data_IF_453302130580
#
_entry.id   IF_453302130580
#
_cell.length_a   1.000
_cell.length_b   1.000
_cell.length_c   1.000
_cell.angle_alpha   90.00
_cell.angle_beta   90.00
_cell.angle_gamma   90.00
#
_symmetry.space_group_name_H-M   'P 1'
#
loop_
_entity.id
_entity.type
_entity.pdbx_description
1 polymer ?
#
# COMPACT_ATOMS: atom_id res chain seq x y z
N UNK A 1 23.41 -7.47 -13.57
CA UNK A 1 21.46 -6.47 -13.39
C UNK A 1 21.43 -5.82 -12.02
N UNK A 2 21.27 -4.85 -11.73
CA UNK A 2 21.66 -3.79 -10.60
C UNK A 2 20.29 -4.00 -10.34
N UNK A 3 20.03 -4.49 -9.03
CA UNK A 3 18.52 -5.03 -8.68
C UNK A 3 18.53 -3.83 -7.68
N UNK A 4 19.19 -2.91 -7.09
CA UNK A 4 18.33 -2.08 -5.97
C UNK A 4 19.03 -0.89 -6.63
N UNK A 5 18.54 0.45 -5.91
CA UNK A 5 19.07 1.91 -5.63
C UNK A 5 18.35 2.34 -6.90
N UNK A 6 18.14 2.08 -7.02
CA UNK A 6 17.19 3.12 -8.34
C UNK A 6 15.30 3.27 -8.65
N UNK A 7 15.53 3.12 -6.81
CA UNK A 7 13.98 3.99 -6.47
C UNK A 7 12.53 2.56 -6.51
N UNK A 8 11.69 3.38 -6.02
CA UNK A 8 10.43 2.56 -5.97
C UNK A 8 9.67 2.09 -7.41
N UNK A 9 9.92 3.24 -8.20
CA UNK A 9 9.39 2.60 -9.94
C UNK A 9 10.24 1.59 -10.42
N UNK A 10 11.61 1.71 -10.10
CA UNK A 10 12.04 -0.03 -10.58
C UNK A 10 11.92 -0.95 -9.86
N UNK A 11 11.62 -1.26 -8.52
CA UNK A 11 11.51 -1.95 -8.00
C UNK A 11 10.52 -2.66 -8.01
N UNK A 12 9.38 -1.63 -8.21
CA UNK A 12 7.96 -2.24 -9.20
C UNK A 12 7.84 -2.94 -10.60
N UNK A 13 8.58 -2.00 -11.43
CA UNK A 13 8.64 -2.71 -12.68
C UNK A 13 9.16 -4.11 -12.53
N UNK A 14 10.51 -4.44 -11.66
CA UNK A 14 11.27 -5.89 -12.12
C UNK A 14 10.32 -7.15 -10.82
N UNK A 15 9.33 -6.28 -9.91
CA UNK A 15 8.43 -7.02 -9.77
C UNK A 15 7.24 -7.97 -10.26
N UNK A 16 6.67 -6.91 -11.06
CA UNK A 16 6.02 -6.91 -12.55
C UNK A 16 5.73 -8.02 -12.79
N UNK A 17 7.22 -8.16 -13.87
CA UNK A 17 7.88 -9.05 -14.68
C UNK A 17 7.52 -10.65 -14.04
N UNK A 18 8.30 -10.54 -12.53
CA UNK A 18 8.19 -11.89 -12.12
C UNK A 18 6.53 -12.45 -11.59
N UNK A 19 5.44 -11.04 -11.42
CA UNK A 19 4.64 -11.79 -10.81
C UNK A 19 3.32 -12.19 -11.96
N UNK A 20 2.51 -13.67 -11.42
CA UNK A 20 2.12 -14.21 -12.50
C UNK A 20 0.56 -13.96 -12.14
N UNK A 21 -0.22 -13.65 -11.29
CA UNK A 21 -1.25 -13.26 -10.81
C UNK A 21 -2.55 -12.53 -11.21
N UNK A 22 -3.52 -12.43 -11.70
CA UNK A 22 -4.44 -11.81 -12.45
C UNK A 22 -4.57 -10.34 -11.71
N UNK A 23 -4.42 -10.27 -10.33
CA UNK A 23 -4.91 -9.48 -9.70
C UNK A 23 -2.73 -8.81 -9.03
N UNK A 24 -2.82 -7.90 -8.73
CA UNK A 24 -1.60 -7.22 -8.31
C UNK A 24 -1.38 -6.70 -7.09
N UNK A 25 -1.27 -7.14 -5.76
CA UNK A 25 -0.72 -6.18 -4.83
C UNK A 25 0.16 -5.70 -4.27
N UNK A 26 0.37 -4.52 -4.01
CA UNK A 26 1.59 -3.81 -3.46
C UNK A 26 1.56 -3.55 -2.14
N UNK A 27 2.45 -3.86 -1.48
CA UNK A 27 3.11 -3.47 -0.58
C UNK A 27 4.43 -3.08 -0.06
N UNK A 28 4.76 -1.94 0.83
CA UNK A 28 5.76 -1.30 1.26
C UNK A 28 6.73 -2.47 2.09
N UNK A 29 7.64 -2.57 2.74
CA UNK A 29 8.33 -3.66 2.99
C UNK A 29 8.08 -3.50 4.32
N UNK A 30 7.98 -2.22 4.99
CA UNK A 30 7.44 -2.10 6.24
C UNK A 30 6.27 -1.81 6.88
N UNK A 31 5.20 -2.53 6.08
CA UNK A 31 3.66 -2.11 6.29
C UNK A 31 3.50 -3.85 6.68
N UNK A 32 2.51 -3.77 7.82
CA UNK A 32 2.06 -4.54 8.22
C UNK A 32 0.50 -4.75 8.02
N UNK A 33 -0.20 -5.47 7.60
CA UNK A 33 -1.41 -5.62 7.07
C UNK A 33 -2.37 -6.08 7.97
N UNK A 34 -3.37 -5.63 7.91
CA UNK A 34 -4.55 -6.35 9.13
C UNK A 34 -4.67 -7.70 8.10
N UNK A 35 -5.36 -8.75 9.03
CA UNK A 35 -5.16 -10.22 8.40
C UNK A 35 -6.11 -10.49 7.35
N UNK A 36 -7.45 -9.19 7.38
CA UNK A 36 -8.46 -9.31 6.39
C UNK A 36 -8.05 -8.70 4.90
N UNK A 37 -7.10 -7.75 5.27
CA UNK A 37 -7.33 -6.58 4.11
C UNK A 37 -6.71 -6.97 2.45
N UNK A 38 -6.26 -7.40 2.59
CA UNK A 38 -6.15 -8.06 0.97
C UNK A 38 -7.30 -8.93 0.27
N UNK A 39 -8.40 -9.50 1.76
CA UNK A 39 -9.35 -10.13 1.00
C UNK A 39 -10.40 -8.85 1.12
N UNK A 40 -10.31 -8.29 1.37
CA UNK A 40 -11.60 -6.80 1.18
C UNK A 40 -10.99 -6.06 0.04
N UNK A 41 -9.94 -5.92 0.15
CA UNK A 41 -9.49 -4.97 -1.19
C UNK A 41 -9.67 -5.42 -2.68
N UNK A 42 -9.12 -6.75 -2.62
CA UNK A 42 -9.78 -7.77 -3.75
C UNK A 42 -11.26 -8.38 -4.09
N UNK A 43 -12.62 -8.25 -2.71
CA UNK A 43 -13.45 -8.04 -2.81
C UNK A 43 -14.27 -6.95 -3.50
N UNK A 44 -13.48 -5.74 -3.06
CA UNK A 44 -14.02 -4.49 -3.76
C UNK A 44 -13.48 -4.29 -4.95
N UNK A 45 -12.23 -4.96 -5.28
CA UNK A 45 -11.91 -4.34 -6.70
C UNK A 45 -12.60 -5.33 -8.01
N UNK A 46 -13.14 -7.00 -7.52
CA UNK A 46 -14.32 -7.43 -8.23
C UNK A 46 -15.56 -6.98 -8.03
N UNK A 47 -16.09 -5.95 -6.95
CA UNK A 47 -17.58 -5.29 -7.23
C UNK A 47 -17.69 -4.75 -7.96
N UNK A 48 -16.96 -3.92 -8.94
CA UNK A 48 -16.99 -3.10 -9.97
C UNK A 48 -16.27 -3.32 -11.38
N UNK A 49 -16.55 -3.87 -12.02
CA UNK A 49 -15.78 -3.83 -13.23
C UNK A 49 -15.16 -2.65 -13.78
N UNK A 50 -15.68 -1.69 -13.90
CA UNK A 50 -14.80 -0.36 -13.76
C UNK A 50 -13.86 0.13 -13.34
N UNK A 51 -13.68 -0.70 -11.83
CA UNK A 51 -12.59 -0.13 -11.25
C UNK A 51 -11.54 -0.98 -11.73
N UNK A 52 -10.51 0.47 -11.72
CA UNK A 52 -8.86 -0.47 -12.48
C UNK A 52 -7.75 -0.50 -11.27
N UNK A 53 -8.25 0.33 -9.79
CA UNK A 53 -7.80 -0.59 -8.69
C UNK A 53 -8.38 0.04 -7.64
N UNK A 54 -7.68 -0.74 -6.30
CA UNK A 54 -8.45 -0.38 -5.11
C UNK A 54 -7.41 -0.02 -4.30
N UNK A 55 -7.42 1.14 -3.11
CA UNK A 55 -6.47 1.30 -2.09
C UNK A 55 -7.10 1.16 -0.91
N UNK A 56 -6.08 0.62 0.07
CA UNK A 56 -6.82 0.30 1.56
C UNK A 56 -6.25 1.63 2.86
N UNK A 57 -7.10 1.79 3.49
CA UNK A 57 -6.49 2.83 3.87
C UNK A 57 -5.13 2.27 5.26
N UNK A 58 -4.01 3.01 5.25
CA UNK A 58 -3.12 2.81 6.47
C UNK A 58 -3.04 3.85 7.73
N UNK A 59 -2.42 3.58 8.60
CA UNK A 59 -2.24 4.36 10.07
C UNK A 59 -1.00 4.36 9.88
N UNK A 60 -0.48 5.33 11.18
CA UNK A 60 0.98 5.52 11.67
C UNK A 60 0.83 4.25 12.94
N UNK A 61 1.91 3.63 13.08
CA UNK A 61 1.61 2.36 13.86
C UNK A 61 2.25 3.45 14.96
N UNK A 62 3.55 3.91 15.33
CA UNK A 62 4.39 4.31 15.94
C UNK A 62 3.42 5.90 16.73
N UNK A 63 2.48 6.50 16.39
CA UNK A 63 1.70 7.14 16.35
C UNK A 63 1.88 8.34 17.88
N UNK A 64 2.07 7.39 18.74
CA UNK A 64 1.96 7.92 20.27
C UNK A 64 3.63 7.65 20.60
N UNK A 65 5.03 7.67 20.17
CA UNK A 65 6.08 7.77 20.42
C UNK A 65 6.63 8.95 20.56
N UNK A 66 6.19 9.88 19.91
CA UNK A 66 6.64 11.71 19.77
C UNK A 66 5.30 12.52 19.69
N UNK A 67 5.79 14.06 19.97
CA UNK A 67 4.64 14.93 19.85
C UNK A 67 4.70 14.96 17.82
N UNK A 68 5.73 14.80 17.49
CA UNK A 68 5.86 14.42 15.66
C UNK A 68 5.25 13.39 14.93
N UNK A 69 4.95 12.51 15.69
CA UNK A 69 4.44 11.39 15.34
C UNK A 69 2.86 11.42 15.33
N UNK A 70 2.82 12.00 16.24
CA UNK A 70 1.24 12.51 16.62
C UNK A 70 0.60 13.59 15.45
N UNK A 71 1.79 14.67 14.53
CA UNK A 71 1.39 15.14 13.68
C UNK A 71 1.15 14.78 12.51
N UNK A 72 2.15 13.54 11.99
CA UNK A 72 1.83 12.84 10.87
C UNK A 72 0.80 12.04 10.88
N UNK A 73 0.32 10.91 12.05
CA UNK A 73 -0.56 10.85 12.27
C UNK A 73 -1.62 10.99 11.75
N UNK A 74 -2.36 12.40 12.21
CA UNK A 74 -3.51 13.52 12.06
C UNK A 74 -3.60 13.64 10.48
N UNK A 75 -1.83 14.40 10.28
CA UNK A 75 -2.23 14.84 8.55
C UNK A 75 -2.67 13.35 7.54
N UNK A 76 -1.73 12.01 8.12
CA UNK A 76 -2.27 11.05 7.52
C UNK A 76 -3.91 10.32 7.35
N UNK A 77 -4.53 10.73 8.44
CA UNK A 77 -5.67 10.88 8.37
C UNK A 77 -6.70 11.42 7.98
N UNK A 78 -6.50 12.76 7.96
CA UNK A 78 -6.80 14.14 7.12
C UNK A 78 -6.92 14.07 5.63
N UNK A 79 -5.93 13.65 5.31
CA UNK A 79 -5.21 13.57 3.52
C UNK A 79 -5.40 12.45 3.13
N UNK A 80 -5.62 11.10 3.51
CA UNK A 80 -5.33 9.57 3.31
C UNK A 80 -5.72 9.71 1.86
N UNK A 81 -7.04 10.96 1.11
CA UNK A 81 -7.24 10.42 -0.08
C UNK A 81 -8.03 11.77 -0.86
N UNK A 82 -6.79 12.46 -0.48
CA UNK A 82 -6.36 13.72 -1.36
C UNK A 82 -5.22 13.44 -2.45
#
# INVERSE_FOLDING_TARGET
>A
NITGGKGKSNALNIGLKEAKGSIIAVYDADNTPEKQALRILVAELLADDKAGAVIGKFRTRNKNASLLTRFINIETLSFQWM
#
